data_IF_578633523149
#
_entry.id   IF_578633523149
#
_cell.length_a   1.000
_cell.length_b   1.000
_cell.length_c   1.000
_cell.angle_alpha   90.00
_cell.angle_beta   90.00
_cell.angle_gamma   90.00
#
_symmetry.space_group_name_H-M   'P 1'
#
loop_
_entity.id
_entity.type
_entity.pdbx_description
1 polymer ?
#
# COMPACT_ATOMS: atom_id res chain seq x y z
N UNK A 1 9.92 -11.05 5.24
CA UNK A 1 9.93 -11.26 3.72
C UNK A 1 11.40 -9.86 3.52
N UNK A 2 12.11 -10.46 2.27
CA UNK A 2 13.23 -9.66 2.58
C UNK A 2 12.85 -7.92 1.80
N UNK A 3 13.46 -7.19 2.15
CA UNK A 3 13.04 -5.33 2.01
C UNK A 3 12.74 -5.61 0.06
N UNK A 4 11.56 -4.62 0.00
CA UNK A 4 11.40 -4.52 -1.51
C UNK A 4 11.45 -3.07 -1.67
N UNK A 5 12.06 -2.84 -2.62
CA UNK A 5 12.18 -1.17 -3.33
C UNK A 5 10.75 -0.89 -3.73
N UNK A 6 9.86 -0.05 -3.17
CA UNK A 6 8.81 0.71 -2.81
C UNK A 6 9.01 2.09 -3.94
N UNK A 7 7.93 1.73 -5.17
CA UNK A 7 7.53 3.37 -6.00
C UNK A 7 6.60 3.66 -5.65
N UNK A 8 5.69 4.82 -5.63
CA UNK A 8 4.35 5.52 -5.93
C UNK A 8 4.38 6.53 -6.85
N UNK A 9 3.69 5.99 -7.22
CA UNK A 9 2.87 7.16 -8.48
C UNK A 9 1.92 8.40 -7.93
N UNK A 10 1.89 9.07 -7.59
CA UNK A 10 0.56 10.09 -7.68
C UNK A 10 1.03 11.65 -7.98
N UNK A 11 -0.30 12.11 -8.04
CA UNK A 11 -0.65 13.04 -8.60
C UNK A 11 -0.18 13.42 -10.35
N UNK A 12 0.23 14.90 -10.51
CA UNK A 12 0.69 15.09 -11.62
C UNK A 12 1.61 16.68 -11.47
N UNK A 13 2.64 15.90 -12.53
CA UNK A 13 3.94 16.57 -12.72
C UNK A 13 3.46 17.80 -14.01
N UNK A 14 3.92 18.94 -14.10
CA UNK A 14 3.37 19.48 -15.59
C UNK A 14 2.26 19.20 -16.04
N UNK A 15 1.34 19.11 -15.30
CA UNK A 15 -0.17 18.93 -16.04
C UNK A 15 0.09 17.32 -16.34
N UNK A 16 0.88 16.52 -16.82
CA UNK A 16 0.81 15.27 -16.69
C UNK A 16 0.77 14.14 -15.20
N UNK A 17 -0.13 13.21 -15.81
CA UNK A 17 0.01 12.41 -14.56
C UNK A 17 1.10 11.48 -14.04
N UNK A 18 1.76 11.25 -13.11
CA UNK A 18 3.22 10.75 -12.75
C UNK A 18 2.34 8.64 -12.96
N UNK A 19 2.94 8.49 -13.44
CA UNK A 19 2.98 6.69 -13.99
C UNK A 19 4.29 6.45 -13.46
N UNK A 20 4.48 5.12 -13.17
CA UNK A 20 5.52 4.17 -13.78
C UNK A 20 5.87 3.87 -14.55
N UNK A 21 7.50 3.83 -15.02
CA UNK A 21 8.15 3.60 -16.04
C UNK A 21 7.64 2.89 -17.08
N UNK A 22 7.77 3.58 -18.74
CA UNK A 22 7.16 3.46 -19.73
C UNK A 22 7.20 1.93 -19.92
N UNK A 23 8.21 1.35 -19.69
CA UNK A 23 8.84 0.07 -20.30
C UNK A 23 7.80 -0.82 -19.38
N UNK A 24 7.71 -0.79 -18.37
CA UNK A 24 7.46 -1.92 -17.08
C UNK A 24 5.20 -1.64 -17.66
N UNK A 25 4.76 -0.59 -18.26
CA UNK A 25 3.26 0.01 -18.88
C UNK A 25 3.44 -1.02 -20.26
N UNK A 26 4.08 -0.98 -21.11
CA UNK A 26 4.11 -1.44 -22.83
C UNK A 26 4.74 -3.21 -22.12
N UNK A 27 5.22 -3.31 -20.98
CA UNK A 27 5.21 -4.95 -20.60
C UNK A 27 3.54 -5.34 -20.75
N UNK A 28 3.04 -4.35 -19.98
CA UNK A 28 2.11 -4.67 -18.93
C UNK A 28 0.86 -4.55 -20.58
N UNK A 29 1.07 -3.68 -21.43
CA UNK A 29 0.18 -3.92 -22.15
C UNK A 29 0.40 -5.07 -23.45
N UNK A 30 1.50 -5.35 -23.66
CA UNK A 30 2.14 -5.92 -24.42
C UNK A 30 1.35 -7.83 -23.67
N UNK A 31 1.27 -7.42 -22.77
CA UNK A 31 0.40 -9.16 -21.98
C UNK A 31 -1.20 -9.38 -22.07
N UNK A 32 -1.56 -8.42 -23.42
CA UNK A 32 -3.02 -8.55 -23.66
C UNK A 32 -4.21 -7.58 -23.00
N UNK A 33 -3.24 -7.02 -21.98
CA UNK A 33 -4.19 -5.52 -21.02
C UNK A 33 -4.54 -4.54 -21.78
N UNK A 34 -5.76 -4.12 -22.23
CA UNK A 34 -6.27 -3.19 -23.24
C UNK A 34 -5.85 -1.66 -22.42
N UNK A 35 -6.18 -1.62 -21.72
CA UNK A 35 -5.77 -0.53 -21.10
C UNK A 35 -5.12 -0.42 -19.44
N UNK A 36 -4.52 0.76 -19.24
CA UNK A 36 -3.69 0.58 -17.74
C UNK A 36 -4.23 1.40 -17.12
N UNK A 37 -5.03 0.52 -16.02
CA UNK A 37 -5.81 1.24 -14.97
C UNK A 37 -5.37 2.64 -13.92
N UNK A 38 -5.76 3.27 -14.08
CA UNK A 38 -6.34 4.64 -13.28
C UNK A 38 -5.20 4.81 -11.38
N UNK A 39 -5.62 3.37 -10.87
CA UNK A 39 -5.14 3.31 -9.44
C UNK A 39 -4.31 1.49 -10.03
N UNK A 40 -3.67 0.70 -9.04
CA UNK A 40 -3.28 -0.12 -9.10
C UNK A 40 -1.26 -0.44 -8.86
N UNK A 41 -1.20 -1.62 -8.77
CA UNK A 41 0.20 -2.26 -8.92
C UNK A 41 1.05 -3.02 -9.77
N UNK A 42 2.20 -2.75 -9.72
CA UNK A 42 3.03 -3.68 -10.65
C UNK A 42 4.05 -4.15 -9.56
N UNK A 43 4.45 -5.63 -9.76
CA UNK A 43 4.91 -6.06 -9.00
C UNK A 43 5.88 -6.59 -10.05
N UNK A 44 7.48 -6.20 -9.42
CA UNK A 44 8.48 -6.57 -10.16
C UNK A 44 9.45 -7.97 -10.02
N UNK A 45 9.34 -8.91 -10.42
CA UNK A 45 10.05 -10.19 -9.84
C UNK A 45 11.29 -10.31 -10.90
N UNK A 46 11.90 -11.28 -10.56
CA UNK A 46 12.95 -12.07 -11.48
C UNK A 46 12.79 -12.38 -12.85
N UNK A 47 11.31 -13.26 -12.67
CA UNK A 47 10.86 -14.07 -13.49
C UNK A 47 9.43 -13.36 -14.34
N UNK A 48 9.26 -12.56 -14.06
CA UNK A 48 7.90 -11.63 -14.67
C UNK A 48 7.55 -10.51 -13.93
N UNK A 49 6.27 -10.27 -14.05
CA UNK A 49 5.21 -8.89 -13.44
C UNK A 49 4.13 -9.64 -12.94
N UNK A 50 3.67 -9.39 -11.46
CA UNK A 50 2.02 -9.07 -11.50
C UNK A 50 1.33 -7.76 -11.59
N UNK A 51 0.72 -7.85 -12.35
CA UNK A 51 -0.28 -6.34 -12.80
C UNK A 51 -1.83 -6.55 -11.95
N UNK A 52 -1.67 -5.75 -11.18
CA UNK A 52 -2.89 -5.75 -10.58
C UNK A 52 -4.30 -4.31 -11.06
N UNK A 53 -4.85 -3.96 -11.52
CA UNK A 53 -5.38 -2.86 -12.23
C UNK A 53 -6.50 -2.25 -10.99
N UNK A 54 -6.13 -2.43 -9.80
CA UNK A 54 -6.69 -1.89 -8.48
C UNK A 54 -5.87 -1.84 -7.12
N UNK A 55 -5.71 -1.01 -6.18
CA UNK A 55 -4.82 -1.37 -4.98
C UNK A 55 -5.60 -2.18 -4.27
N UNK A 56 -6.25 -2.77 -4.66
CA UNK A 56 -7.10 -3.98 -3.36
C UNK A 56 -6.75 -5.02 -3.46
N UNK A 57 -5.94 -5.48 -5.33
CA UNK A 57 -5.11 -6.61 -5.26
C UNK A 57 -6.51 -7.98 -5.20
N UNK A 58 -7.46 -7.30 -5.62
CA UNK A 58 -9.05 -8.49 -5.89
C UNK A 58 -8.90 -9.10 -7.04
N UNK A 59 -8.20 -8.44 -8.01
CA UNK A 59 -7.83 -8.94 -9.39
C UNK A 59 -6.52 -8.79 -9.65
N UNK A 60 -6.19 -9.64 -10.46
CA UNK A 60 -4.27 -9.40 -10.79
C UNK A 60 -3.69 -10.57 -12.34
N UNK A 61 -2.92 -10.25 -12.61
CA UNK A 61 -2.63 -11.40 -14.33
C UNK A 61 -0.84 -10.97 -14.28
N UNK A 62 -0.35 -12.26 -14.15
CA UNK A 62 1.03 -12.83 -14.08
C UNK A 62 1.78 -12.80 -15.61
N UNK A 63 2.65 -12.02 -15.73
CA UNK A 63 3.34 -11.50 -16.65
C UNK A 63 4.64 -12.42 -16.85
N UNK A 64 5.12 -13.37 -17.88
CA UNK A 64 4.16 -14.00 -19.30
C UNK A 64 2.97 -14.88 -18.12
N UNK A 65 1.91 -15.38 -18.46
CA UNK A 65 0.84 -16.12 -18.06
C UNK A 65 1.09 -17.89 -17.98
N UNK A 66 2.35 -17.70 -18.58
CA UNK A 66 3.03 -19.88 -18.45
C UNK A 66 3.50 -19.40 -16.80
N UNK A 67 3.93 -18.26 -15.87
CA UNK A 67 3.86 -18.22 -14.74
C UNK A 67 2.85 -18.74 -13.88
N UNK A 68 1.61 -18.81 -14.30
CA UNK A 68 0.35 -18.75 -13.38
C UNK A 68 0.30 -20.75 -13.19
N UNK A 69 1.10 -21.06 -13.98
CA UNK A 69 0.99 -22.78 -13.42
C UNK A 69 2.00 -23.13 -12.52
N UNK A 70 3.32 -22.10 -11.84
CA UNK A 70 4.17 -22.08 -10.68
C UNK A 70 3.36 -21.85 -9.80
N UNK A 71 2.53 -20.45 -10.24
CA UNK A 71 2.09 -19.81 -8.99
C UNK A 71 1.16 -20.87 -8.40
N UNK A 72 -0.31 -21.32 -9.08
CA UNK A 72 -1.04 -22.45 -8.02
C UNK A 72 -0.65 -23.52 -7.81
N UNK A 73 0.80 -23.16 -7.33
CA UNK A 73 1.56 -24.41 -6.48
C UNK A 73 1.77 -23.96 -5.45
N UNK A 74 1.99 -22.24 -4.97
CA UNK A 74 2.01 -21.36 -4.13
C UNK A 74 1.14 -22.00 -2.70
N UNK A 75 1.33 -22.52 -1.90
CA UNK A 75 0.35 -22.55 -0.68
C UNK A 75 -0.12 -21.20 -0.19
N UNK A 76 -1.58 -21.05 -0.12
CA UNK A 76 -1.67 -20.33 0.95
C UNK A 76 -1.17 -20.21 2.26
N UNK A 77 -1.02 -19.09 2.66
CA UNK A 77 -0.25 -18.34 3.96
C UNK A 77 -0.78 -17.79 5.08
N UNK A 78 -1.58 -16.83 4.33
CA UNK A 78 -1.91 -15.63 5.47
C UNK A 78 -3.24 -16.25 5.46
N UNK A 79 -3.98 -16.12 6.45
CA UNK A 79 -5.64 -16.21 7.59
C UNK A 79 -6.01 -15.13 6.18
N UNK A 80 -7.43 -15.48 5.83
CA UNK A 80 -8.50 -14.83 5.38
C UNK A 80 -9.70 -14.74 6.21
N UNK A 81 -10.45 -13.24 6.61
CA UNK A 81 -11.81 -13.16 7.26
C UNK A 81 -12.62 -14.50 7.12
N UNK A 82 -13.37 -14.71 8.16
CA UNK A 82 -14.29 -15.60 7.99
C UNK A 82 -16.02 -14.85 7.16
N UNK A 83 -16.26 -15.68 6.18
CA UNK A 83 -17.65 -15.56 5.22
C UNK A 83 -16.97 -14.21 4.75
N UNK A 84 -15.50 -13.54 4.29
CA UNK A 84 -15.22 -12.89 3.60
C UNK A 84 -15.85 -11.25 3.59
N UNK A 85 -15.26 -10.19 2.86
CA UNK A 85 -15.97 -8.75 2.75
C UNK A 85 -16.12 -7.79 3.79
N UNK A 86 -17.14 -7.11 3.74
CA UNK A 86 -17.29 -5.75 5.15
C UNK A 86 -17.73 -6.64 6.32
N UNK A 87 -19.15 -7.32 5.67
CA UNK A 87 -19.76 -8.43 7.35
C UNK A 87 -18.80 -9.16 7.64
N UNK A 88 -17.81 -9.66 7.18
CA UNK A 88 -16.44 -10.47 8.25
C UNK A 88 -15.73 -9.63 8.92
N UNK A 89 -15.69 -8.57 8.12
CA UNK A 89 -14.99 -7.54 8.95
C UNK A 89 -15.20 -6.81 10.44
N UNK A 90 -16.77 -6.98 10.05
CA UNK A 90 -17.19 -6.22 11.06
C UNK A 90 -17.79 -6.94 12.36
N UNK A 91 -17.84 -8.25 12.30
CA UNK A 91 -17.76 -9.49 12.84
C UNK A 91 -16.88 -9.83 13.71
N UNK A 92 -15.78 -9.56 12.96
CA UNK A 92 -14.59 -9.40 13.57
C UNK A 92 -14.02 -8.70 15.08
N UNK A 93 -14.40 -7.21 14.23
CA UNK A 93 -14.50 -6.41 15.15
C UNK A 93 -15.18 -6.22 16.25
N UNK A 94 -16.75 -7.39 16.64
CA UNK A 94 -17.64 -7.15 17.45
C UNK A 94 -17.02 -8.88 18.37
N UNK A 95 -16.48 -9.67 17.94
CA UNK A 95 -15.59 -10.39 18.18
C UNK A 95 -14.86 -10.12 19.82
N UNK A 96 -13.65 -9.44 18.67
CA UNK A 96 -12.24 -8.76 19.73
C UNK A 96 -12.84 -8.20 20.38
N UNK A 97 -13.40 -7.22 20.86
CA UNK A 97 -14.01 -6.38 21.94
C UNK A 97 -14.75 -7.56 22.78
N UNK A 98 -15.81 -8.50 22.31
CA UNK A 98 -16.56 -9.49 23.18
C UNK A 98 -15.49 -10.69 24.01
N UNK A 99 -14.65 -10.74 23.27
CA UNK A 99 -13.31 -11.57 23.75
C UNK A 99 -12.53 -10.92 24.57
N UNK A 100 -12.13 -9.60 24.18
CA UNK A 100 -11.26 -8.85 24.73
C UNK A 100 -9.87 -9.20 24.15
N UNK A 101 -9.62 -9.92 22.75
CA UNK A 101 -8.25 -10.03 22.11
C UNK A 101 -8.37 -9.36 20.62
N UNK A 102 -8.08 -8.56 20.32
CA UNK A 102 -7.83 -7.46 19.23
C UNK A 102 -6.95 -7.80 18.24
N UNK A 103 -6.51 -8.97 18.22
CA UNK A 103 -5.16 -10.14 17.74
C UNK A 103 -6.77 -10.86 16.86
N UNK A 104 -8.04 -11.01 16.84
CA UNK A 104 -9.12 -11.72 16.07
C UNK A 104 -9.41 -10.35 14.99
N UNK A 105 -9.08 -9.27 15.07
CA UNK A 105 -9.38 -8.21 14.12
C UNK A 105 -7.91 -8.32 13.34
N UNK A 106 -7.93 -8.69 11.98
CA UNK A 106 -6.93 -8.67 11.24
C UNK A 106 -6.33 -7.83 10.95
N UNK A 107 -6.93 -6.65 10.78
CA UNK A 107 -7.02 -5.28 10.79
C UNK A 107 -6.94 -4.36 11.90
N UNK A 108 -6.47 -5.09 12.85
CA UNK A 108 -5.93 -4.14 13.82
C UNK A 108 -5.10 -2.89 13.96
N UNK A 109 -5.01 -2.31 15.03
CA UNK A 109 -3.60 -0.84 15.19
C UNK A 109 -2.41 -1.56 15.37
N UNK A 110 -2.14 -2.61 15.07
CA UNK A 110 -0.12 -2.91 15.21
C UNK A 110 0.08 -3.63 13.64
N UNK A 111 -1.34 -3.62 13.40
CA UNK A 111 -0.91 -3.84 11.41
C UNK A 111 -1.14 -2.39 10.57
N UNK A 112 -2.52 -1.89 11.11
CA UNK A 112 -3.22 -0.57 10.17
C UNK A 112 -2.62 0.52 10.57
N UNK A 113 -1.86 0.51 11.68
CA UNK A 113 -1.43 1.25 12.26
C UNK A 113 0.14 2.26 11.33
N UNK A 114 0.77 1.18 11.50
CA UNK A 114 2.25 1.28 10.43
C UNK A 114 2.01 1.35 9.16
N UNK A 115 0.88 0.76 8.68
CA UNK A 115 0.74 0.84 7.46
C UNK A 115 -0.23 1.96 6.50
N UNK A 116 -0.44 2.91 7.83
CA UNK A 116 -1.25 4.36 7.65
C UNK A 116 0.20 5.43 7.74
N UNK A 117 0.69 4.81 8.75
CA UNK A 117 2.12 5.87 8.75
C UNK A 117 2.97 5.85 7.39
N UNK A 118 2.48 5.06 6.73
CA UNK A 118 3.63 4.53 5.57
C UNK A 118 2.93 5.31 4.28
N UNK A 119 2.03 5.22 4.25
CA UNK A 119 1.28 5.55 3.23
C UNK A 119 1.04 7.77 3.57
N UNK A 120 0.91 7.96 4.98
CA UNK A 120 0.73 9.19 4.85
C UNK A 120 1.80 10.05 4.82
N UNK A 121 3.56 9.39 5.31
CA UNK A 121 4.80 9.97 4.68
C UNK A 121 5.17 9.92 2.93
N UNK A 122 4.34 9.32 2.34
CA UNK A 122 4.18 10.00 1.05
C UNK A 122 3.97 11.33 1.16
N UNK A 123 3.02 12.03 1.30
CA UNK A 123 2.06 13.13 1.42
C UNK A 123 3.02 14.11 2.15
N UNK A 124 3.66 13.69 3.34
CA UNK A 124 4.74 14.49 3.84
C UNK A 124 6.08 14.47 2.56
N UNK A 125 6.32 13.73 1.91
CA UNK A 125 7.78 13.99 1.06
C UNK A 125 7.14 14.65 -0.16
N UNK A 126 5.90 14.57 -0.91
CA UNK A 126 4.97 15.49 -1.51
C UNK A 126 5.18 16.95 -1.28
N UNK A 127 5.03 17.12 -0.32
CA UNK A 127 4.76 18.60 0.50
C UNK A 127 6.43 19.30 1.20
N UNK A 128 7.10 18.50 1.30
CA UNK A 128 8.58 18.66 1.69
C UNK A 128 9.12 18.86 -0.23
N UNK A 129 8.57 18.32 -0.81
CA UNK A 129 9.60 18.20 -2.26
C UNK A 129 11.15 17.41 -1.77
N UNK A 130 11.38 17.22 -1.47
CA UNK A 130 12.92 16.42 -1.17
C UNK A 130 12.98 15.16 -0.42
N UNK A 131 14.36 14.67 -0.96
CA UNK A 131 13.78 13.13 -0.03
C UNK A 131 13.73 13.37 1.52
N UNK A 132 13.41 12.77 1.59
CA UNK A 132 12.77 12.35 4.13
C UNK A 132 13.84 10.78 4.24
N UNK A 133 14.35 11.39 5.71
CA UNK A 133 15.00 9.90 6.09
C UNK A 133 13.91 10.08 7.06
N UNK A 134 13.17 8.50 7.42
CA UNK A 134 12.39 8.48 8.72
C UNK A 134 12.77 8.07 9.99
N UNK A 135 12.53 8.08 10.95
CA UNK A 135 12.65 7.47 12.18
C UNK A 135 11.31 7.31 12.64
N UNK A 136 10.95 5.95 12.45
CA UNK A 136 9.63 5.81 12.85
C UNK A 136 9.31 5.32 14.56
N UNK A 137 10.37 5.21 15.24
CA UNK A 137 10.20 4.69 16.92
C UNK A 137 10.05 6.21 17.16
N UNK A 138 10.91 7.24 16.73
CA UNK A 138 10.66 8.87 17.65
C UNK A 138 9.48 9.57 16.68
N UNK A 139 9.26 9.06 15.61
CA UNK A 139 8.41 9.88 15.06
C UNK A 139 9.00 10.95 14.16
N UNK A 140 9.68 11.12 13.81
CA UNK A 140 10.59 12.51 12.88
C UNK A 140 11.12 12.13 11.76
N UNK A 141 11.22 13.19 10.82
CA UNK A 141 12.22 13.64 10.03
C UNK A 141 13.52 13.98 9.88
N UNK A 142 14.53 13.26 9.85
CA UNK A 142 15.43 13.44 10.30
C UNK A 142 16.50 14.19 9.61
N UNK A 143 16.38 14.50 8.37
CA UNK A 143 17.22 15.15 7.24
C UNK A 143 16.31 16.52 6.82
N UNK A 144 15.46 16.77 7.11
CA UNK A 144 14.61 17.88 7.13
C UNK A 144 13.84 18.11 7.79
N UNK A 145 14.49 19.30 8.84
CA UNK A 145 13.72 19.56 9.93
C UNK A 145 12.38 20.43 10.33
N UNK A 146 12.06 21.34 8.58
CA UNK A 146 10.62 21.73 8.31
C UNK A 146 9.86 20.98 8.12
N UNK A 147 10.34 19.67 7.54
CA UNK A 147 9.38 18.91 6.96
C UNK A 147 8.79 18.14 8.12
N UNK A 148 9.11 18.25 9.59
CA UNK A 148 8.55 17.74 10.54
C UNK A 148 7.40 18.91 10.93
N UNK A 149 7.21 19.97 10.35
CA UNK A 149 5.74 20.97 10.53
C UNK A 149 4.23 19.87 9.75
N UNK A 150 4.56 19.22 9.01
CA UNK A 150 3.66 18.17 8.47
C UNK A 150 3.04 16.92 9.22
N UNK A 151 3.55 16.60 9.97
CA UNK A 151 3.77 15.31 11.01
C UNK A 151 2.28 15.52 11.90
N UNK A 152 2.24 16.84 12.36
CA UNK A 152 1.35 17.22 13.46
C UNK A 152 0.47 18.36 12.89
N UNK A 153 -0.87 18.46 13.08
CA UNK A 153 -1.35 19.69 13.09
C UNK A 153 -1.85 20.44 14.26
N UNK A 154 -2.10 21.70 14.48
CA UNK A 154 -2.27 22.90 15.34
C UNK A 154 -3.67 22.34 15.11
N UNK A 155 -3.97 21.67 16.76
CA UNK A 155 -5.37 21.80 17.05
C UNK A 155 -6.42 23.16 17.55
N UNK A 156 -7.80 22.96 16.97
CA UNK A 156 -8.26 24.27 17.78
C UNK A 156 -8.01 23.99 19.29
N UNK A 157 -8.24 25.53 20.01
CA UNK A 157 -8.01 25.84 21.46
C UNK A 157 -9.15 24.99 22.01
N UNK A 158 -9.33 23.98 23.19
CA UNK A 158 -10.32 23.15 23.46
C UNK A 158 -10.03 21.66 22.68
N UNK A 159 -9.66 21.63 21.87
CA UNK A 159 -9.27 20.21 21.14
C UNK A 159 -8.22 19.38 21.26
N UNK A 160 -6.88 19.73 22.13
CA UNK A 160 -5.88 19.59 22.01
C UNK A 160 -6.07 17.77 22.44
N UNK A 161 -5.17 16.94 21.53
CA UNK A 161 -4.86 15.90 21.92
C UNK A 161 -3.69 15.31 22.88
#
# INVERSE_FOLDING_TARGET
MPPVTFHWYEGRREGKLLRPPQELLQRVLASGVKEISSSGCIMVGDKGLLYSPSDYGGDWRLIPQELQAEANKVPESLPRNKDGGDTGMKAELVMAIRENKPEIAMSNFDYAGPLTEFILLGNVAIKAGTKLQWDGENFKVTNNSEANRYLRREYRKGWEI
#
